data_IF_162749827096
#
_entry.id   IF_162749827096
#
_cell.length_a   1.000
_cell.length_b   1.000
_cell.length_c   1.000
_cell.angle_alpha   90.00
_cell.angle_beta   90.00
_cell.angle_gamma   90.00
#
_symmetry.space_group_name_H-M   'P 1'
#
loop_
_entity.id
_entity.type
_entity.pdbx_description
1 polymer ?
#
# COMPACT_ATOMS: atom_id res chain seq x y z
N UNK A 1 -4.66 4.78 -23.03
CA UNK A 1 -5.93 4.80 -22.69
C UNK A 1 -5.78 5.57 -21.41
N UNK A 2 -7.04 6.43 -21.27
CA UNK A 2 -6.64 7.79 -20.95
C UNK A 2 -7.76 7.49 -19.18
N UNK A 3 -8.46 6.07 -19.43
CA UNK A 3 -9.26 5.98 -18.43
C UNK A 3 -8.14 6.05 -16.99
N UNK A 4 -9.21 6.39 -16.22
CA UNK A 4 -8.34 6.70 -14.87
C UNK A 4 -8.18 5.32 -14.05
N UNK A 5 -7.20 4.58 -14.78
CA UNK A 5 -6.89 3.47 -13.86
C UNK A 5 -5.60 3.62 -13.02
N UNK A 6 -5.45 4.37 -12.60
CA UNK A 6 -4.62 4.99 -11.61
C UNK A 6 -2.91 5.08 -12.50
N UNK A 7 -1.95 5.88 -11.62
CA UNK A 7 -1.10 6.34 -12.79
C UNK A 7 0.31 5.51 -11.52
N UNK A 8 1.22 6.36 -11.10
CA UNK A 8 2.31 6.04 -10.87
C UNK A 8 2.17 5.29 -9.66
N UNK A 9 1.48 6.09 -8.24
CA UNK A 9 0.64 5.01 -7.24
C UNK A 9 0.27 4.12 -7.29
N UNK A 10 -0.46 4.23 -8.02
CA UNK A 10 -1.64 2.78 -8.31
C UNK A 10 -0.81 1.54 -8.58
N UNK A 11 -0.17 2.08 -9.09
CA UNK A 11 1.11 0.86 -9.82
C UNK A 11 2.26 0.27 -8.71
N UNK A 12 2.69 1.50 -8.11
CA UNK A 12 3.66 1.30 -6.78
C UNK A 12 2.69 0.13 -6.16
N UNK A 13 1.27 0.78 -5.77
CA UNK A 13 0.95 0.06 -4.33
C UNK A 13 0.51 -1.51 -5.07
N UNK A 14 0.01 -1.55 -5.96
CA UNK A 14 0.06 -2.73 -6.88
C UNK A 14 1.15 -3.77 -6.84
N UNK A 15 2.03 -3.65 -6.89
CA UNK A 15 3.67 -3.85 -6.89
C UNK A 15 3.91 -4.20 -5.56
N UNK A 16 3.78 -3.60 -4.83
CA UNK A 16 4.36 -4.09 -3.32
C UNK A 16 3.28 -4.99 -2.80
N UNK A 17 1.79 -5.18 -3.41
CA UNK A 17 0.89 -5.90 -2.38
C UNK A 17 1.57 -7.11 -2.94
N UNK A 18 2.20 -7.26 -4.56
CA UNK A 18 1.93 -8.66 -4.61
C UNK A 18 3.41 -9.02 -4.22
N UNK A 19 4.14 -8.20 -3.28
CA UNK A 19 5.63 -8.57 -2.75
C UNK A 19 5.49 -9.39 -1.08
N UNK A 20 5.90 -10.07 -1.06
CA UNK A 20 5.88 -10.55 0.47
C UNK A 20 6.32 -10.27 1.47
N UNK A 21 7.58 -9.31 1.47
CA UNK A 21 8.12 -8.23 2.04
C UNK A 21 6.89 -7.66 2.30
N UNK A 22 5.90 -6.56 1.91
CA UNK A 22 5.64 -5.76 1.51
C UNK A 22 4.26 -6.26 2.83
N UNK A 23 3.74 -7.52 2.56
CA UNK A 23 2.73 -8.23 2.91
C UNK A 23 3.05 -8.31 4.28
N UNK A 24 4.05 -8.81 4.48
CA UNK A 24 4.47 -8.61 6.05
C UNK A 24 4.52 -7.52 6.51
N UNK A 25 5.28 -6.89 6.34
CA UNK A 25 5.25 -5.17 6.83
C UNK A 25 3.89 -4.69 7.02
N UNK A 26 2.79 -4.80 6.05
CA UNK A 26 1.88 -4.15 6.27
C UNK A 26 0.82 -4.86 7.60
N UNK A 27 0.86 -6.07 7.64
CA UNK A 27 0.69 -7.22 8.12
C UNK A 27 0.37 -6.45 9.50
N UNK A 28 2.15 -6.41 10.31
CA UNK A 28 3.13 -6.00 11.18
C UNK A 28 2.11 -4.88 11.81
N UNK A 29 1.85 -4.07 10.70
CA UNK A 29 1.80 -2.75 11.28
C UNK A 29 0.64 -1.98 11.44
N UNK A 30 -0.38 -2.67 10.54
CA UNK A 30 -2.14 -2.25 10.57
C UNK A 30 -2.55 -3.43 10.86
N UNK A 31 -2.21 -4.88 10.61
CA UNK A 31 -3.35 -5.87 10.88
C UNK A 31 -3.32 -6.04 12.10
N UNK A 32 -4.59 -6.40 13.60
CA UNK A 32 -4.59 -6.30 13.97
C UNK A 32 -4.98 -7.68 14.55
N UNK A 33 -4.71 -9.11 15.40
CA UNK A 33 -5.60 -10.27 14.57
C UNK A 33 -4.78 -10.90 13.87
N UNK A 34 -5.75 -11.90 13.61
CA UNK A 34 -5.08 -12.53 12.39
C UNK A 34 -4.92 -11.83 11.34
N UNK A 35 -3.34 -12.13 10.48
CA UNK A 35 -2.87 -11.96 9.36
C UNK A 35 -3.66 -11.93 7.99
N UNK A 36 -3.90 -11.03 7.08
CA UNK A 36 -4.67 -10.71 5.51
C UNK A 36 -3.51 -11.13 5.16
N UNK A 37 -3.72 -12.50 4.00
CA UNK A 37 -2.27 -13.04 3.96
C UNK A 37 -2.70 -12.72 2.06
N UNK A 38 -1.75 -13.07 1.26
CA UNK A 38 -1.67 -12.89 0.09
C UNK A 38 -1.58 -11.54 -0.18
N UNK A 39 -1.85 -11.36 -1.65
CA UNK A 39 -2.11 -10.01 -2.41
C UNK A 39 -3.19 -9.20 -2.24
N UNK A 40 -4.45 -10.22 -2.47
CA UNK A 40 -5.35 -9.64 -1.95
C UNK A 40 -5.63 -8.77 -0.46
N UNK A 41 -4.91 -10.12 0.21
CA UNK A 41 -5.12 -9.01 1.82
C UNK A 41 -4.10 -7.87 2.24
N UNK A 42 -3.44 -8.14 1.09
CA UNK A 42 -2.17 -6.90 1.36
C UNK A 42 -2.72 -5.65 0.57
N UNK A 43 -3.92 -5.63 -0.77
CA UNK A 43 -4.53 -4.97 -0.90
C UNK A 43 -5.49 -4.29 -0.08
N UNK A 44 -6.17 -5.14 0.52
CA UNK A 44 -7.57 -4.66 1.24
C UNK A 44 -7.01 -3.72 2.66
N UNK A 45 -5.83 -4.13 3.00
CA UNK A 45 -5.55 -3.27 4.44
C UNK A 45 -4.83 -2.15 3.70
N UNK A 46 -4.27 -1.93 2.51
CA UNK A 46 -3.86 -0.59 1.88
C UNK A 46 -5.17 -0.11 1.43
N UNK A 47 -6.14 0.00 1.14
CA UNK A 47 -7.58 0.42 0.69
C UNK A 47 -8.27 0.86 2.03
N UNK A 48 -7.77 0.07 3.04
CA UNK A 48 -8.45 0.87 4.59
C UNK A 48 -7.79 1.66 5.25
N UNK A 49 -6.26 1.60 4.73
CA UNK A 49 -5.38 2.87 5.96
C UNK A 49 -5.23 4.24 4.79
N UNK A 50 -5.81 3.79 3.54
CA UNK A 50 -5.93 5.01 2.74
C UNK A 50 -7.07 5.52 2.28
N UNK A 51 -8.02 4.70 2.90
CA UNK A 51 -9.66 5.43 2.95
C UNK A 51 -10.41 5.39 1.70
N UNK A 52 -10.03 3.99 0.78
CA UNK A 52 -9.87 4.30 -0.93
C UNK A 52 -10.95 2.75 -1.27
N UNK A 53 -11.61 2.87 -2.18
CA UNK A 53 -12.20 1.61 -2.34
C UNK A 53 -11.45 0.64 -3.74
N UNK A 54 -10.27 1.58 -4.60
CA UNK A 54 -9.47 1.30 -5.71
C UNK A 54 -8.31 1.98 -5.17
N UNK A 55 -7.08 1.02 -5.64
CA UNK A 55 -5.58 1.68 -5.83
C UNK A 55 -5.49 2.92 -6.68
N UNK A 56 -6.81 2.61 -7.80
CA UNK A 56 -6.42 3.94 -8.80
C UNK A 56 -7.12 5.08 -8.09
N UNK A 57 -7.19 5.02 -6.84
CA UNK A 57 -7.67 6.16 -6.71
C UNK A 57 -6.47 6.88 -5.79
N UNK A 58 -5.50 6.63 -5.39
CA UNK A 58 -4.81 6.96 -5.31
C UNK A 58 -3.92 8.01 -5.91
N UNK A 59 -4.22 7.85 -7.02
CA UNK A 59 -3.57 8.81 -8.31
C UNK A 59 -5.15 10.64 -8.38
N UNK A 60 -5.99 10.19 -8.17
CA UNK A 60 -6.98 10.72 -8.33
C UNK A 60 -7.52 11.37 -7.39
N UNK A 61 -7.25 11.21 -5.76
CA UNK A 61 -7.99 11.69 -4.83
C UNK A 61 -6.73 12.20 -3.76
N UNK A 62 -6.65 13.47 -3.60
CA UNK A 62 -5.19 13.94 -2.87
C UNK A 62 -5.43 13.93 -1.35
N UNK A 63 -6.65 13.42 -0.83
CA UNK A 63 -6.50 12.63 0.62
C UNK A 63 -5.86 11.26 0.59
N UNK A 64 -6.51 10.48 0.00
CA UNK A 64 -5.43 9.33 -0.18
C UNK A 64 -4.12 9.31 -0.81
N UNK A 65 -3.51 9.87 -1.86
CA UNK A 65 -2.60 10.09 -2.37
C UNK A 65 -1.14 10.50 -0.90
N UNK A 66 -1.80 11.75 0.40
CA UNK A 66 -1.53 11.99 1.13
C UNK A 66 -0.92 10.89 2.14
N UNK A 67 -2.38 9.62 2.50
CA UNK A 67 -2.45 8.95 3.47
C UNK A 67 -1.27 7.81 2.95
N UNK A 68 -1.35 7.46 1.88
CA UNK A 68 -0.46 6.63 0.88
C UNK A 68 0.98 6.93 1.63
N UNK A 69 1.27 8.04 1.51
CA UNK A 69 2.77 8.62 0.82
C UNK A 69 2.91 8.34 3.04
N UNK A 70 2.07 9.45 3.46
CA UNK A 70 2.84 9.44 4.41
C UNK A 70 2.18 8.38 6.19
N UNK A 71 1.40 7.08 5.86
CA UNK A 71 1.40 5.80 6.69
C UNK A 71 1.75 4.84 5.79
N UNK A 72 1.81 4.95 4.48
CA UNK A 72 2.55 3.56 3.67
C UNK A 72 3.79 4.03 3.17
N UNK A 73 4.17 4.64 2.03
CA UNK A 73 5.01 4.82 1.51
C UNK A 73 6.62 4.72 1.87
N UNK A 74 6.19 6.10 3.34
CA UNK A 74 7.22 6.61 3.79
C UNK A 74 7.66 5.40 4.84
N UNK A 75 6.69 5.09 5.50
CA UNK A 75 6.90 4.50 7.12
C UNK A 75 7.82 2.86 6.47
N UNK A 76 7.29 2.63 5.17
CA UNK A 76 7.51 1.35 4.61
C UNK A 76 9.08 1.24 3.72
N UNK A 77 9.07 2.17 3.61
CA UNK A 77 10.50 2.82 2.65
C UNK A 77 11.79 2.87 4.07
N UNK A 78 11.29 3.32 5.18
CA UNK A 78 12.10 3.37 6.33
C UNK A 78 12.16 2.35 7.01
N UNK A 79 11.16 1.57 7.10
CA UNK A 79 11.86 0.04 7.69
C UNK A 79 12.61 -0.84 7.01
N UNK A 80 12.32 -0.96 5.15
CA UNK A 80 13.37 -1.60 4.50
C UNK A 80 14.71 -1.38 4.42
N UNK A 81 15.18 0.39 4.97
CA UNK A 81 16.43 0.38 4.63
C UNK A 81 16.45 0.09 6.01
N UNK A 82 15.77 0.11 7.02
CA UNK A 82 16.55 -0.24 8.74
C UNK A 82 16.70 -2.08 8.57
N UNK A 83 16.14 -2.46 7.62
CA UNK A 83 16.22 -3.71 7.82
C UNK A 83 17.60 -4.53 6.32
N UNK A 84 18.06 -3.30 5.93
CA UNK A 84 19.23 -3.62 4.90
C UNK A 84 18.50 -3.66 4.18
N UNK A 85 17.31 -3.97 3.46
CA UNK A 85 16.20 -4.30 2.24
C UNK A 85 16.68 -3.42 0.77
N UNK A 86 16.67 -2.39 1.32
CA UNK A 86 16.78 -0.90 0.44
C UNK A 86 17.75 -0.99 -0.75
#
# INVERSE_FOLDING_TARGET
DDTPKGGALAKLAGMWCADATFQSWINQTYVHGEPMRGEDGAARCLRSVCDIDSRAELDHNTHASGLFNSMIRGPYMKWRASKGLA
#
